data_IF_491324520452
#
_entry.id   IF_491324520452
#
_cell.length_a   1.000
_cell.length_b   1.000
_cell.length_c   1.000
_cell.angle_alpha   90.00
_cell.angle_beta   90.00
_cell.angle_gamma   90.00
#
_symmetry.space_group_name_H-M   'P 1'
#
loop_
_entity.id
_entity.type
_entity.pdbx_description
1 polymer ?
#
# COMPACT_ATOMS: atom_id res chain seq x y z
N UNK A 1 11.65 -7.02 25.16
CA UNK A 1 10.21 -7.29 25.29
C UNK A 1 9.04 -6.44 25.32
N UNK A 2 8.11 -6.16 24.94
CA UNK A 2 6.70 -5.88 25.48
C UNK A 2 5.71 -6.84 24.89
N UNK A 3 4.52 -7.12 25.13
CA UNK A 3 3.83 -8.22 24.44
C UNK A 3 2.86 -7.18 23.32
N UNK A 4 3.50 -8.20 22.22
CA UNK A 4 2.65 -7.53 21.31
C UNK A 4 1.35 -8.13 20.85
N UNK A 5 0.46 -7.24 21.50
CA UNK A 5 -1.37 -8.13 21.26
C UNK A 5 -1.38 -8.09 19.62
N UNK A 6 -2.14 -8.84 18.77
CA UNK A 6 -2.28 -9.11 17.75
C UNK A 6 -4.31 -8.41 17.75
N UNK A 7 -4.12 -7.01 17.59
CA UNK A 7 -5.74 -7.02 16.99
C UNK A 7 -5.88 -7.90 16.15
N UNK A 8 -6.58 -9.13 16.07
CA UNK A 8 -7.15 -9.35 14.70
C UNK A 8 -8.33 -8.53 14.22
N UNK A 9 -8.26 -8.80 12.81
CA UNK A 9 -9.10 -8.12 11.67
C UNK A 9 -10.76 -7.97 12.10
N UNK A 10 -10.84 -9.73 12.75
CA UNK A 10 -12.16 -10.41 12.93
C UNK A 10 -12.77 -9.32 14.48
N UNK A 11 -12.10 -8.74 15.05
CA UNK A 11 -12.78 -7.60 16.08
C UNK A 11 -13.00 -5.98 15.44
N UNK A 12 -12.52 -5.73 14.61
CA UNK A 12 -13.19 -4.49 13.57
C UNK A 12 -14.37 -4.93 12.93
N UNK A 13 -14.33 -5.98 12.22
CA UNK A 13 -15.41 -6.35 11.38
C UNK A 13 -16.78 -6.60 12.42
N UNK A 14 -16.55 -7.17 13.51
CA UNK A 14 -17.59 -7.51 14.48
C UNK A 14 -18.04 -6.11 15.24
N UNK A 15 -17.25 -5.10 15.53
CA UNK A 15 -17.98 -3.87 15.97
C UNK A 15 -18.76 -2.62 14.72
N UNK A 16 -18.26 -2.87 13.80
CA UNK A 16 -19.28 -2.32 12.36
C UNK A 16 -20.34 -3.56 12.71
N UNK A 17 -20.58 -5.08 12.91
CA UNK A 17 -21.75 -5.36 12.93
C UNK A 17 -22.93 -5.07 13.96
N UNK A 18 -22.32 -4.70 15.11
CA UNK A 18 -23.08 -4.08 15.86
C UNK A 18 -23.71 -2.55 16.03
N UNK A 19 -23.18 -2.17 14.86
CA UNK A 19 -23.25 -0.51 14.67
C UNK A 19 -24.76 -1.11 13.54
N UNK A 20 -25.23 -1.42 13.49
CA UNK A 20 -26.12 -1.44 12.10
C UNK A 20 -27.77 -1.93 12.84
N UNK A 21 -27.76 -2.89 13.71
CA UNK A 21 -29.35 -3.23 14.42
C UNK A 21 -29.65 -2.19 15.18
N UNK A 22 -29.35 -0.84 15.33
CA UNK A 22 -29.82 0.23 15.88
C UNK A 22 -30.49 1.47 14.29
N UNK A 23 -31.36 1.24 14.73
CA UNK A 23 -32.43 2.17 13.93
C UNK A 23 -33.24 2.03 12.93
N UNK A 24 -34.43 1.71 13.05
CA UNK A 24 -35.63 2.06 12.26
C UNK A 24 -36.54 2.96 12.95
N UNK A 25 -35.55 3.89 12.14
CA UNK A 25 -36.57 5.25 12.04
C UNK A 25 -37.11 5.64 10.89
N UNK A 26 -38.35 6.22 10.65
CA UNK A 26 -39.35 6.36 9.09
C UNK A 26 -38.55 7.20 7.90
N UNK A 27 -38.68 6.76 6.93
CA UNK A 27 -38.18 7.55 5.77
C UNK A 27 -38.59 9.01 5.87
N UNK A 28 -38.19 10.25 5.91
CA UNK A 28 -38.13 11.30 5.22
C UNK A 28 -36.93 11.51 4.01
N UNK A 29 -37.32 12.51 3.08
CA UNK A 29 -36.51 12.77 1.77
C UNK A 29 -35.39 13.50 2.23
N UNK A 30 -34.45 13.07 1.06
CA UNK A 30 -32.42 13.80 1.30
C UNK A 30 -32.76 14.56 2.03
N UNK A 31 -32.21 14.92 3.22
CA UNK A 31 -31.71 15.98 3.81
C UNK A 31 -30.72 16.08 4.30
N UNK A 32 -29.58 16.84 4.85
CA UNK A 32 -28.55 16.88 5.22
C UNK A 32 -28.28 16.37 6.48
N UNK A 33 -29.00 15.54 6.93
CA UNK A 33 -29.90 14.63 8.08
C UNK A 33 -29.02 13.31 8.16
N UNK A 34 -28.23 12.69 7.10
CA UNK A 34 -27.65 11.66 6.96
C UNK A 34 -26.59 11.18 7.68
N UNK A 35 -26.63 11.10 9.04
CA UNK A 35 -25.30 11.33 10.01
C UNK A 35 -23.99 9.87 9.62
N UNK A 36 -24.82 9.06 9.25
CA UNK A 36 -24.09 8.19 9.13
C UNK A 36 -24.25 7.39 7.17
N UNK A 37 -22.55 7.10 7.22
CA UNK A 37 -21.98 6.78 5.67
C UNK A 37 -21.64 5.51 5.19
N UNK A 38 -21.86 4.32 5.27
CA UNK A 38 -21.31 2.95 4.96
C UNK A 38 -21.41 2.43 3.28
N UNK A 39 -19.96 2.87 2.53
CA UNK A 39 -19.46 2.15 1.64
C UNK A 39 -19.01 0.65 1.89
N UNK A 40 -19.61 -0.49 1.10
CA UNK A 40 -18.84 -1.33 0.67
C UNK A 40 -18.44 -1.90 -0.90
N UNK A 41 -16.96 -2.02 -0.73
CA UNK A 41 -16.84 -1.81 -2.41
C UNK A 41 -16.33 -3.00 -2.83
N UNK A 42 -16.40 -3.81 -4.09
CA UNK A 42 -15.15 -4.66 -4.73
C UNK A 42 -14.50 -3.85 -5.62
N UNK A 43 -13.03 -3.53 -4.89
CA UNK A 43 -12.04 -3.42 -5.60
C UNK A 43 -11.69 -4.30 -6.23
N UNK A 44 -10.83 -3.92 -7.88
CA UNK A 44 -10.27 -5.07 -8.88
C UNK A 44 -8.89 -3.92 -8.66
N UNK A 45 -7.76 -3.61 -7.92
CA UNK A 45 -6.47 -3.26 -7.81
C UNK A 45 -5.50 -3.92 -9.20
N UNK A 46 -4.53 -3.56 -9.71
CA UNK A 46 -3.54 -3.56 -10.43
C UNK A 46 -2.30 -2.89 -9.44
N UNK A 47 -1.37 -3.69 -9.43
CA UNK A 47 0.10 -2.66 -8.64
C UNK A 47 0.94 -3.23 -9.58
N UNK A 48 1.79 -2.32 -9.02
CA UNK A 48 3.15 -1.85 -9.92
C UNK A 48 4.04 -1.82 -8.44
N UNK A 49 4.67 -2.33 -8.54
CA UNK A 49 5.70 -2.60 -7.31
C UNK A 49 7.21 -2.28 -8.05
N UNK A 50 7.97 -1.09 -7.84
CA UNK A 50 9.38 -0.63 -8.35
C UNK A 50 10.44 -0.61 -7.36
N UNK A 51 11.46 -1.17 -7.40
CA UNK A 51 12.66 -0.95 -6.73
C UNK A 51 13.73 -0.54 -7.57
N UNK A 52 14.27 0.57 -6.78
CA UNK A 52 15.69 1.15 -7.42
C UNK A 52 16.68 1.18 -6.27
N UNK A 53 18.27 1.01 -6.37
CA UNK A 53 19.06 1.03 -5.27
C UNK A 53 20.05 1.62 -6.25
N UNK A 54 21.52 2.41 -5.92
CA UNK A 54 22.07 3.22 -6.32
C UNK A 54 22.96 3.07 -4.98
N UNK A 55 23.97 2.75 -5.16
CA UNK A 55 25.31 2.95 -3.87
C UNK A 55 26.83 2.81 -4.52
N UNK A 56 27.64 2.70 -3.50
CA UNK A 56 29.37 2.78 -3.90
C UNK A 56 29.81 1.39 -3.14
N UNK A 57 30.71 0.79 -3.56
CA UNK A 57 31.38 -0.42 -2.94
C UNK A 57 33.37 0.31 -3.38
N UNK A 58 33.70 -0.11 -1.54
CA UNK A 58 35.11 1.03 -2.22
C UNK A 58 36.11 -0.18 -1.04
N UNK A 59 37.19 -0.18 -2.04
CA UNK A 59 38.50 -1.34 -1.95
C UNK A 59 39.67 -0.65 -1.03
N UNK A 60 39.24 0.85 -0.90
CA UNK A 60 40.44 1.02 -0.16
C UNK A 60 41.25 2.35 -1.23
N UNK A 61 41.15 1.93 -2.36
CA UNK A 61 41.08 2.79 -3.47
C UNK A 61 40.81 3.10 -4.41
N UNK A 62 40.04 2.28 -5.03
CA UNK A 62 38.96 2.43 -5.99
C UNK A 62 38.07 2.28 -5.29
N UNK A 63 36.48 3.14 -6.24
CA UNK A 63 34.92 3.02 -5.67
C UNK A 63 34.28 3.01 -7.15
N UNK A 64 33.33 1.50 -6.76
CA UNK A 64 32.67 1.08 -7.51
C UNK A 64 31.47 1.71 -7.62
N UNK A 65 30.27 1.91 -8.81
CA UNK A 65 29.48 2.30 -8.42
C UNK A 65 28.44 1.41 -8.69
N UNK A 66 27.15 1.09 -8.10
CA UNK A 66 25.91 0.30 -8.57
C UNK A 66 24.65 1.06 -8.88
N UNK A 67 23.88 0.27 -9.69
CA UNK A 67 22.71 1.35 -9.88
C UNK A 67 21.76 0.11 -10.51
N UNK A 68 20.60 0.27 -9.82
CA UNK A 68 19.14 -0.78 -10.95
C UNK A 68 17.92 0.14 -10.67
N UNK A 69 17.24 -0.29 -11.02
CA UNK A 69 15.80 0.11 -11.42
C UNK A 69 14.69 -1.21 -11.95
N UNK A 70 14.30 -2.01 -10.94
CA UNK A 70 13.49 -2.73 -11.50
C UNK A 70 11.68 -2.92 -11.33
N UNK A 71 10.84 -3.37 -11.94
CA UNK A 71 9.58 -2.75 -12.08
C UNK A 71 8.90 -4.28 -12.49
N UNK A 72 7.50 -4.83 -11.58
CA UNK A 72 7.10 -5.59 -11.49
C UNK A 72 5.51 -4.89 -11.64
N UNK A 73 4.62 -5.75 -12.42
CA UNK A 73 3.11 -5.40 -12.23
C UNK A 73 2.87 -6.68 -12.24
N UNK A 74 1.73 -6.75 -11.37
CA UNK A 74 0.78 -7.87 -10.74
C UNK A 74 -0.38 -7.33 -11.58
N UNK A 75 -1.15 -8.58 -11.95
CA UNK A 75 -2.45 -8.49 -12.65
C UNK A 75 -3.67 -8.19 -11.50
N UNK A 76 -4.50 -7.93 -11.64
CA UNK A 76 -5.91 -7.49 -11.57
C UNK A 76 -6.65 -8.78 -10.43
N UNK A 77 -7.08 -8.24 -9.77
CA UNK A 77 -7.89 -8.95 -8.27
C UNK A 77 -8.72 -8.13 -7.68
N UNK A 78 -9.75 -8.74 -7.24
CA UNK A 78 -11.16 -8.90 -6.35
C UNK A 78 -10.54 -8.64 -5.19
N UNK A 79 -10.82 -7.08 -4.70
CA UNK A 79 -10.62 -6.99 -2.86
C UNK A 79 -11.32 -6.33 -2.23
N UNK A 80 -11.78 -6.44 -0.93
CA UNK A 80 -12.81 -5.93 -0.18
C UNK A 80 -12.05 -4.06 0.28
N UNK A 81 -12.62 -3.50 -0.15
CA UNK A 81 -12.53 -2.24 0.43
C UNK A 81 -13.67 -1.55 1.39
N UNK A 82 -14.06 -0.68 2.40
CA UNK A 82 -14.47 -0.11 3.27
C UNK A 82 -14.32 1.32 3.63
N UNK A 83 -15.49 2.06 3.37
CA UNK A 83 -15.43 3.37 4.07
C UNK A 83 -16.77 3.88 4.76
N UNK A 84 -16.01 4.69 5.94
CA UNK A 84 -17.17 5.00 6.85
C UNK A 84 -16.87 6.30 7.25
N UNK A 85 -18.31 7.21 7.17
CA UNK A 85 -18.48 8.32 7.71
C UNK A 85 -19.23 8.64 8.13
N UNK A 86 -19.32 9.47 9.22
CA UNK A 86 -20.27 10.04 10.44
C UNK A 86 -20.19 11.45 10.96
N UNK A 87 -20.87 12.20 10.54
CA UNK A 87 -21.15 13.05 10.24
C UNK A 87 -21.91 13.95 11.93
N UNK A 88 -20.92 14.48 12.79
CA UNK A 88 -21.73 14.87 14.08
C UNK A 88 -22.58 16.47 14.12
N UNK A 89 -21.92 16.76 12.67
CA UNK A 89 -22.81 18.55 12.57
C UNK A 89 -22.38 19.13 11.28
N UNK A 90 -22.93 19.65 10.51
CA UNK A 90 -23.51 20.04 9.69
C UNK A 90 -21.61 20.17 8.44
N UNK A 91 -20.72 20.77 9.31
CA UNK A 91 -19.41 21.13 8.79
C UNK A 91 -18.10 20.22 9.26
N UNK A 92 -19.19 19.20 10.30
CA UNK A 92 -17.81 18.14 10.84
C UNK A 92 -17.98 16.83 10.41
N UNK A 93 -17.01 15.77 10.35
CA UNK A 93 -17.06 14.26 10.05
C UNK A 93 -16.22 14.17 10.57
N UNK A 94 -16.21 12.55 10.73
CA UNK A 94 -15.37 11.55 10.94
C UNK A 94 -15.21 10.49 9.59
N UNK A 95 -14.11 10.48 9.25
CA UNK A 95 -14.20 9.51 7.76
C UNK A 95 -13.27 8.25 8.13
N UNK A 96 -13.95 7.09 7.99
CA UNK A 96 -12.56 5.78 8.00
C UNK A 96 -12.84 5.07 6.63
N UNK A 97 -11.56 4.74 6.39
CA UNK A 97 -11.46 3.70 5.08
C UNK A 97 -10.46 2.70 5.35
N UNK A 98 -10.44 1.36 5.17
CA UNK A 98 -10.03 0.53 4.80
C UNK A 98 -9.52 -0.02 3.66
N UNK A 99 -8.42 -0.64 3.38
CA UNK A 99 -8.05 -1.59 2.47
C UNK A 99 -7.17 -2.38 2.73
N UNK A 100 -7.66 -3.58 2.23
CA UNK A 100 -6.73 -5.14 2.35
C UNK A 100 -6.29 -5.25 0.29
N UNK A 101 -4.36 -5.18 0.20
CA UNK A 101 -4.62 -5.73 -0.86
C UNK A 101 -3.20 -6.94 -0.25
N UNK A 102 -3.51 -7.64 -1.22
CA UNK A 102 -2.69 -8.85 -1.05
C UNK A 102 -2.54 -9.73 -2.56
N UNK A 103 -0.97 -9.84 -2.51
CA UNK A 103 -0.51 -10.53 -3.38
C UNK A 103 0.34 -11.93 -3.76
N UNK A 104 0.45 -13.05 -4.14
CA UNK A 104 1.21 -14.00 -4.10
C UNK A 104 1.21 -13.66 -5.97
N UNK A 105 2.52 -13.66 -6.51
CA UNK A 105 3.16 -13.95 -7.65
C UNK A 105 4.18 -14.78 -7.91
N UNK A 106 4.53 -15.49 -8.89
CA UNK A 106 5.65 -16.64 -9.43
C UNK A 106 6.67 -15.71 -10.15
N UNK A 107 7.99 -15.26 -9.82
CA UNK A 107 8.60 -15.13 -11.02
C UNK A 107 9.74 -16.23 -11.32
N UNK A 108 9.60 -16.36 -12.52
CA UNK A 108 10.89 -17.32 -13.00
C UNK A 108 11.59 -16.62 -13.48
N UNK A 109 13.12 -16.86 -13.49
CA UNK A 109 14.37 -16.00 -13.94
C UNK A 109 14.51 -17.18 -14.96
N UNK A 110 15.02 -16.78 -16.33
CA UNK A 110 15.64 -18.14 -16.98
C UNK A 110 17.51 -17.97 -16.80
N UNK A 111 17.59 -18.93 -16.90
CA UNK A 111 19.50 -18.63 -16.47
C UNK A 111 19.87 -18.15 -17.45
N UNK A 112 21.12 -16.90 -16.87
CA UNK A 112 21.67 -16.01 -17.66
C UNK A 112 23.15 -16.04 -18.17
N UNK A 113 23.74 -16.52 -18.86
CA UNK A 113 25.70 -16.57 -18.69
C UNK A 113 25.46 -15.45 -18.73
N UNK A 114 26.65 -14.70 -17.69
CA UNK A 114 26.96 -13.57 -17.35
C UNK A 114 28.66 -13.66 -18.09
N UNK A 115 29.53 -12.74 -18.35
CA UNK A 115 30.84 -12.48 -18.37
C UNK A 115 31.38 -12.01 -17.70
N UNK A 116 31.55 -12.64 -16.27
CA UNK A 116 32.23 -12.16 -15.47
C UNK A 116 33.74 -11.00 -15.67
N UNK A 117 34.27 -10.82 -16.91
CA UNK A 117 35.31 -10.54 -17.09
C UNK A 117 34.89 -9.27 -16.92
N UNK A 118 33.40 -8.75 -17.48
CA UNK A 118 32.76 -7.47 -17.91
C UNK A 118 32.76 -6.46 -16.55
N UNK A 119 32.78 -7.60 -15.55
CA UNK A 119 32.58 -7.06 -14.35
C UNK A 119 33.76 -7.40 -13.32
N UNK A 120 34.72 -6.99 -13.65
CA UNK A 120 36.20 -7.27 -12.99
C UNK A 120 36.86 -8.82 -12.05
N UNK A 121 35.71 -9.80 -12.68
CA UNK A 121 36.06 -10.74 -12.19
C UNK A 121 36.97 -12.15 -12.78
N UNK A 122 37.37 -13.52 -12.93
CA UNK A 122 37.75 -13.89 -13.65
C UNK A 122 37.32 -13.94 -14.66
N UNK A 123 38.30 -14.06 -16.04
CA UNK A 123 37.43 -13.78 -17.10
C UNK A 123 37.58 -15.44 -17.44
N UNK A 124 35.65 -15.52 -17.57
CA UNK A 124 34.38 -16.66 -17.82
C UNK A 124 33.24 -16.65 -17.56
N UNK A 125 33.01 -17.21 -18.28
CA UNK A 125 31.44 -17.47 -18.48
C UNK A 125 30.62 -18.22 -16.95
N UNK A 126 30.09 -16.97 -16.60
CA UNK A 126 29.41 -17.38 -14.93
C UNK A 126 28.15 -17.81 -15.40
N UNK A 127 27.23 -19.10 -15.12
CA UNK A 127 25.82 -19.57 -15.45
C UNK A 127 25.37 -19.30 -14.20
N UNK A 128 23.94 -18.26 -14.29
CA UNK A 128 23.70 -18.12 -13.08
C UNK A 128 22.07 -19.25 -13.59
N UNK A 129 22.11 -19.83 -12.56
CA UNK A 129 21.36 -20.92 -12.83
C UNK A 129 19.75 -20.36 -12.93
N UNK A 130 18.79 -21.21 -13.12
CA UNK A 130 17.21 -20.77 -13.89
C UNK A 130 17.15 -20.76 -11.80
N UNK A 131 16.58 -19.36 -11.57
CA UNK A 131 16.18 -19.11 -10.20
C UNK A 131 14.27 -18.88 -10.28
N UNK A 132 13.30 -19.47 -9.32
CA UNK A 132 12.08 -19.64 -9.26
C UNK A 132 12.20 -18.34 -7.87
N UNK A 133 11.32 -17.76 -8.07
CA UNK A 133 11.11 -16.88 -6.48
C UNK A 133 9.28 -16.48 -6.11
N UNK A 134 8.93 -17.40 -5.32
CA UNK A 134 7.86 -17.70 -5.07
C UNK A 134 7.83 -16.25 -4.10
N UNK A 135 6.77 -14.71 -4.66
CA UNK A 135 6.34 -14.03 -3.75
C UNK A 135 5.05 -13.38 -3.45
N UNK A 136 5.31 -13.13 -2.03
CA UNK A 136 4.03 -12.68 -1.50
C UNK A 136 3.88 -11.19 -0.94
N UNK A 137 3.00 -10.02 -1.56
CA UNK A 137 2.49 -8.77 -1.10
C UNK A 137 1.83 -9.02 -0.42
N UNK A 138 1.98 -8.53 1.01
CA UNK A 138 0.46 -7.69 1.37
C UNK A 138 0.75 -6.65 2.01
N UNK A 139 -0.35 -5.36 1.57
CA UNK A 139 -1.14 -4.15 2.36
C UNK A 139 -1.77 -3.84 2.64
N UNK A 140 -2.20 -3.65 4.09
CA UNK A 140 -3.05 -3.44 4.82
C UNK A 140 -3.54 -1.92 5.37
N UNK A 141 -4.29 -0.96 4.81
CA UNK A 141 -4.28 0.31 5.30
C UNK A 141 -5.36 0.46 5.59
N UNK A 142 -5.61 0.93 7.26
CA UNK A 142 -6.87 2.07 7.90
C UNK A 142 -6.56 3.05 8.36
N UNK A 143 -7.42 4.10 7.85
CA UNK A 143 -7.22 5.21 8.21
C UNK A 143 -8.76 5.68 8.95
N UNK A 144 -8.46 6.83 9.63
CA UNK A 144 -9.77 7.95 10.92
C UNK A 144 -9.09 9.57 10.29
N UNK A 145 -10.12 10.12 9.73
CA UNK A 145 -9.84 11.38 9.54
C UNK A 145 -11.17 11.91 10.17
N UNK A 146 -10.57 13.41 10.63
CA UNK A 146 -11.35 14.59 11.57
C UNK A 146 -11.43 15.38 10.01
N UNK A 147 -12.47 15.56 9.59
CA UNK A 147 -12.79 16.78 8.44
C UNK A 147 -13.60 17.66 9.11
N UNK A 148 -13.10 19.01 8.30
CA UNK A 148 -13.99 20.26 8.72
C UNK A 148 -14.52 20.89 7.56
N UNK A 149 -15.54 20.46 6.86
CA UNK A 149 -16.52 21.50 5.85
C UNK A 149 -16.17 22.67 5.49
N UNK A 150 -15.68 23.54 4.99
CA UNK A 150 -15.13 25.13 5.33
C UNK A 150 -16.22 25.24 3.80
N UNK A 151 -16.82 24.88 2.98
CA UNK A 151 -17.88 24.72 2.03
C UNK A 151 -18.81 23.40 2.41
N UNK A 152 -19.68 23.98 2.42
CA UNK A 152 -21.21 23.07 3.01
C UNK A 152 -22.73 24.01 2.73
N UNK A 153 -23.09 23.34 1.31
CA UNK A 153 -24.31 23.84 0.87
C UNK A 153 -24.74 22.27 0.50
N UNK A 154 -26.21 22.75 0.19
CA UNK A 154 -26.92 21.59 -0.73
C UNK A 154 -26.73 20.92 -1.85
N UNK A 155 -25.72 21.31 -2.26
CA UNK A 155 -25.06 20.96 -3.72
C UNK A 155 -23.15 20.62 -3.71
N UNK A 156 -22.52 21.13 -2.74
CA UNK A 156 -21.13 21.19 -2.96
C UNK A 156 -20.61 21.30 -1.08
N UNK A 157 -20.15 19.98 -1.25
CA UNK A 157 -19.43 19.94 0.24
C UNK A 157 -17.44 19.93 0.00
N UNK A 158 -17.20 20.38 0.86
CA UNK A 158 -15.60 20.50 0.44
C UNK A 158 -14.52 20.44 2.11
N UNK A 159 -14.14 19.89 2.04
CA UNK A 159 -13.70 19.32 3.59
C UNK A 159 -12.39 19.17 3.78
N UNK A 160 -11.44 20.10 4.34
CA UNK A 160 -10.36 19.53 4.82
C UNK A 160 -10.05 18.86 6.39
N UNK A 161 -9.30 17.72 6.11
CA UNK A 161 -9.38 16.88 7.86
C UNK A 161 -7.64 16.85 7.91
N UNK A 162 -7.64 16.26 9.20
CA UNK A 162 -6.46 15.48 9.81
C UNK A 162 -6.77 14.12 10.76
N UNK A 163 -5.86 13.30 10.63
CA UNK A 163 -6.12 12.14 11.00
C UNK A 163 -5.12 11.13 11.17
N UNK A 164 -4.94 10.19 11.03
CA UNK A 164 -3.87 8.89 11.47
C UNK A 164 -4.63 7.99 10.44
N UNK A 165 -3.41 7.59 9.65
CA UNK A 165 -3.57 6.43 9.21
C UNK A 165 -2.38 4.90 9.27
N UNK A 166 -3.20 4.06 9.79
CA UNK A 166 -2.27 2.98 10.08
C UNK A 166 -1.69 1.99 8.68
N UNK A 167 -0.54 1.27 8.61
CA UNK A 167 -0.30 0.89 7.31
C UNK A 167 0.31 -0.47 8.51
N UNK A 168 -0.20 -2.21 7.47
CA UNK A 168 1.00 -2.99 8.27
C UNK A 168 1.43 -3.51 6.03
N UNK A 169 3.00 -3.78 6.09
CA UNK A 169 3.24 -4.14 4.90
C UNK A 169 4.12 -5.72 5.41
N UNK A 170 3.43 -6.17 4.30
CA UNK A 170 4.35 -7.84 4.70
C UNK A 170 4.62 -8.29 3.18
N UNK A 171 6.17 -8.36 3.04
CA UNK A 171 6.83 -9.07 1.75
C UNK A 171 7.42 -10.26 2.29
N UNK A 172 7.62 -11.17 1.36
CA UNK A 172 7.87 -12.33 1.74
C UNK A 172 8.36 -12.78 0.33
N UNK A 173 9.40 -13.55 0.36
CA UNK A 173 9.83 -14.32 -0.94
C UNK A 173 10.82 -15.30 -0.41
N UNK A 174 10.62 -16.43 -1.17
CA UNK A 174 10.97 -17.55 -1.31
C UNK A 174 11.48 -17.90 -2.51
N UNK A 175 13.26 -18.30 -2.44
CA UNK A 175 14.03 -18.58 -3.47
C UNK A 175 14.35 -19.83 -3.80
N UNK A 176 14.30 -20.57 -5.22
CA UNK A 176 14.73 -21.92 -5.52
C UNK A 176 15.43 -21.61 -6.41
N UNK A 177 16.92 -21.72 -6.23
CA UNK A 177 18.24 -22.28 -7.36
C UNK A 177 18.25 -23.81 -7.83
N UNK A 178 17.95 -23.41 -9.23
CA UNK A 178 18.20 -24.90 -9.47
C UNK A 178 19.71 -25.61 -9.18
N UNK A 179 19.83 -26.51 -8.63
CA UNK A 179 21.04 -27.06 -8.31
C UNK A 179 21.95 -27.40 -9.89
N UNK A 180 23.55 -27.21 -9.61
CA UNK A 180 23.48 -27.79 -10.66
C UNK A 180 24.01 -29.75 -9.87
N UNK A 181 24.37 -30.57 -10.76
CA UNK A 181 24.65 -31.73 -9.82
C UNK A 181 25.45 -31.97 -8.47
N UNK A 182 25.80 -30.58 -7.88
CA UNK A 182 27.14 -30.22 -7.37
C UNK A 182 26.40 -29.57 -5.79
N UNK A 183 25.56 -29.10 -6.23
CA UNK A 183 24.36 -28.09 -4.87
C UNK A 183 23.46 -28.50 -5.10
N UNK A 184 22.98 -28.63 -3.96
CA UNK A 184 21.92 -29.37 -3.28
C UNK A 184 20.88 -27.76 -3.61
N UNK A 185 19.49 -27.96 -3.70
CA UNK A 185 18.37 -26.57 -4.14
C UNK A 185 18.57 -26.49 -2.40
N UNK A 186 18.86 -25.07 -3.02
CA UNK A 186 18.62 -24.32 -1.27
C UNK A 186 17.43 -23.38 -1.00
N UNK A 187 16.76 -23.59 -0.64
CA UNK A 187 15.25 -22.46 -0.56
C UNK A 187 16.09 -21.47 1.03
N UNK A 188 16.03 -20.43 0.38
CA UNK A 188 16.27 -19.53 1.59
C UNK A 188 14.32 -18.80 1.34
N UNK A 189 14.05 -18.67 2.40
CA UNK A 189 12.80 -17.68 2.73
C UNK A 189 13.17 -16.63 3.53
N UNK A 190 12.84 -15.04 2.82
CA UNK A 190 13.21 -13.92 3.00
C UNK A 190 12.01 -13.39 3.89
N UNK A 191 11.46 -13.03 4.65
CA UNK A 191 10.10 -12.60 5.42
C UNK A 191 10.55 -11.18 6.31
N UNK A 192 9.61 -10.21 5.75
CA UNK A 192 9.59 -9.00 5.96
C UNK A 192 8.35 -8.47 6.11
N UNK A 193 8.30 -8.17 7.79
CA UNK A 193 6.61 -7.43 7.75
C UNK A 193 7.02 -6.25 8.88
N UNK A 194 6.47 -5.26 8.82
CA UNK A 194 6.16 -3.81 9.44
C UNK A 194 4.99 -3.16 9.06
N UNK A 195 4.50 -2.37 10.52
CA UNK A 195 3.38 -2.26 10.50
C UNK A 195 3.63 -0.62 11.59
N UNK A 196 2.72 0.36 11.38
CA UNK A 196 3.14 1.47 11.93
C UNK A 196 1.91 2.47 11.61
N UNK A 197 1.69 3.84 12.24
CA UNK A 197 0.98 4.56 12.62
C UNK A 197 1.62 6.23 11.90
N UNK A 198 0.92 6.87 10.97
CA UNK A 198 1.01 7.88 10.95
C UNK A 198 0.33 9.42 10.77
N UNK A 199 -0.23 10.35 11.03
CA UNK A 199 -0.71 11.20 10.90
C UNK A 199 -0.44 11.64 9.27
N UNK A 200 -2.24 12.29 9.13
CA UNK A 200 -1.94 12.43 7.70
C UNK A 200 -3.29 13.79 7.58
N UNK A 201 -2.45 14.24 5.95
CA UNK A 201 -4.27 15.21 5.65
C UNK A 201 -4.58 14.44 5.13
N UNK A 202 -6.62 14.97 4.84
CA UNK A 202 -7.15 14.24 4.32
C UNK A 202 -7.90 15.50 3.53
N UNK A 203 -8.67 15.24 2.25
CA UNK A 203 -9.61 16.20 1.84
C UNK A 203 -10.67 15.59 1.11
N UNK A 204 -11.64 16.03 0.81
CA UNK A 204 -12.82 15.43 0.19
C UNK A 204 -13.64 16.37 -0.16
N UNK A 205 -14.01 15.95 -1.72
CA UNK A 205 -15.29 17.11 -2.40
C UNK A 205 -16.69 16.48 -2.53
N UNK A 206 -17.66 16.78 -2.39
CA UNK A 206 -18.80 16.02 -2.58
C UNK A 206 -19.63 17.06 -3.67
N UNK A 207 -19.80 16.41 -4.80
CA UNK A 207 -21.23 17.37 -5.32
C UNK A 207 -22.17 16.42 -5.72
N UNK A 208 -23.31 17.10 -5.09
CA UNK A 208 -24.39 16.55 -5.54
C UNK A 208 -25.38 17.46 -6.67
N UNK A 209 -25.24 16.78 -7.83
CA UNK A 209 -25.35 17.61 -8.95
C UNK A 209 -27.13 17.61 -9.12
N UNK A 210 -27.61 16.64 -8.34
CA UNK A 210 -29.49 15.82 -8.46
C UNK A 210 -29.75 15.17 -6.90
N UNK A 211 -30.62 14.95 -6.71
CA UNK A 211 -31.04 14.83 -5.34
C UNK A 211 -30.86 13.32 -4.93
N UNK A 212 -30.53 12.30 -5.78
CA UNK A 212 -30.00 10.96 -5.89
C UNK A 212 -28.37 10.74 -6.83
N UNK A 213 -27.91 11.77 -6.83
CA UNK A 213 -26.35 11.44 -7.34
C UNK A 213 -25.47 12.64 -6.72
N UNK A 214 -24.46 11.41 -6.20
CA UNK A 214 -23.45 12.31 -5.70
C UNK A 214 -21.95 11.84 -6.55
N UNK A 215 -21.30 13.16 -6.85
CA UNK A 215 -19.76 12.71 -6.97
C UNK A 215 -18.89 13.09 -6.40
N UNK A 216 -17.74 11.96 -6.13
CA UNK A 216 -16.72 12.42 -4.57
C UNK A 216 -15.99 12.62 -5.43
N UNK A 217 -14.56 13.45 -4.61
CA UNK A 217 -13.37 13.20 -4.79
C UNK A 217 -12.50 13.07 -3.36
N UNK A 218 -11.50 12.26 -3.14
CA UNK A 218 -11.37 12.25 -2.19
C UNK A 218 -9.69 11.76 -2.16
N UNK A 219 -8.70 12.65 -0.93
CA UNK A 219 -7.66 13.11 -1.15
C UNK A 219 -6.88 12.64 0.23
N UNK A 220 -5.92 11.81 0.17
CA UNK A 220 -4.71 11.57 1.36
C UNK A 220 -3.07 11.83 1.15
N UNK A 221 -2.62 12.34 2.32
CA UNK A 221 -1.25 12.25 2.13
C UNK A 221 -0.86 12.18 3.65
N UNK A 222 0.53 11.61 3.72
CA UNK A 222 0.90 11.90 4.92
C UNK A 222 2.52 11.49 4.65
N UNK A 223 3.43 11.72 5.22
CA UNK A 223 4.69 11.42 4.97
C UNK A 223 4.94 10.21 6.53
N UNK A 224 6.18 9.61 6.44
CA UNK A 224 6.63 8.54 7.05
C UNK A 224 6.88 9.07 8.47
N UNK A 225 7.67 9.97 8.15
CA UNK A 225 8.45 10.77 9.24
C UNK A 225 7.57 11.61 10.16
N UNK A 226 6.41 11.88 9.98
CA UNK A 226 5.47 12.56 10.82
C UNK A 226 4.82 11.25 12.51
N UNK A 227 5.07 10.31 11.78
CA UNK A 227 5.24 9.07 12.98
C UNK A 227 6.29 7.66 12.71
N UNK A 228 5.51 6.81 13.51
CA UNK A 228 6.50 5.50 13.03
C UNK A 228 5.85 4.58 11.89
N UNK A 229 5.55 5.09 10.68
CA UNK A 229 5.01 4.83 9.55
C UNK A 229 5.90 3.95 8.97
N UNK A 230 5.74 2.44 9.12
CA UNK A 230 6.70 1.19 8.67
C UNK A 230 8.18 1.57 8.55
N UNK A 231 8.46 2.39 9.79
CA UNK A 231 10.01 2.37 9.89
C UNK A 231 10.83 3.11 8.86
N UNK A 232 10.20 3.66 8.05
CA UNK A 232 11.21 4.15 6.82
C UNK A 232 10.79 5.43 6.40
N UNK A 233 11.68 5.94 5.96
CA UNK A 233 11.24 7.23 5.05
C UNK A 233 10.61 7.18 3.74
N UNK A 234 10.02 8.46 3.48
CA UNK A 234 8.74 8.09 2.65
C UNK A 234 7.97 9.05 2.77
N UNK A 235 7.00 8.70 1.64
CA UNK A 235 5.19 9.28 2.08
C UNK A 235 4.38 8.43 1.23
N UNK A 236 2.89 8.49 1.55
CA UNK A 236 1.83 7.73 0.97
C UNK A 236 0.88 8.97 0.76
N UNK A 237 0.63 8.71 -0.72
CA UNK A 237 -0.45 9.63 -1.05
C UNK A 237 -1.88 8.65 -1.97
N UNK A 238 -3.14 8.83 -2.21
CA UNK A 238 -4.16 8.48 -2.44
C UNK A 238 -4.93 9.84 -2.84
N UNK A 239 -5.85 9.17 -4.51
CA UNK A 239 -6.63 10.06 -4.68
C UNK A 239 -7.86 8.91 -5.15
N UNK A 240 -9.18 9.58 -5.04
CA UNK A 240 -10.19 8.69 -5.66
C UNK A 240 -10.73 9.51 -5.94
N UNK A 241 -12.15 9.10 -7.02
CA UNK A 241 -13.20 9.62 -7.80
C UNK A 241 -14.48 8.26 -7.31
N UNK A 242 -15.68 8.85 -7.17
CA UNK A 242 -16.98 7.78 -7.25
C UNK A 242 -17.61 8.91 -7.64
N UNK A 243 -18.82 7.86 -8.11
CA UNK A 243 -20.17 8.18 -8.75
C UNK A 243 -21.21 7.96 -7.74
N UNK A 244 -22.19 8.08 -7.06
CA UNK A 244 -22.92 7.09 -6.54
C UNK A 244 -24.35 7.26 -6.97
N UNK A 245 -25.20 6.47 -6.93
CA UNK A 245 -26.48 6.53 -7.12
C UNK A 245 -27.69 6.13 -6.18
N UNK A 246 -28.00 6.83 -5.41
CA UNK A 246 -29.38 6.39 -4.58
C UNK A 246 -30.50 6.04 -5.27
N UNK A 247 -30.89 4.31 -4.89
CA UNK A 247 -32.02 3.46 -5.15
C UNK A 247 -33.06 3.73 -4.66
N UNK A 248 -32.69 4.16 -3.19
CA UNK A 248 -34.01 4.31 -2.10
C UNK A 248 -33.18 5.48 -1.37
N UNK A 249 -33.85 6.35 -0.40
CA UNK A 249 -33.47 7.04 0.88
C UNK A 249 -31.69 6.45 1.89
N UNK A 250 -32.20 4.81 1.84
CA UNK A 250 -30.75 4.38 2.61
C UNK A 250 -30.50 3.52 1.90
N UNK A 251 -30.56 3.23 0.60
CA UNK A 251 -29.39 2.35 -0.48
C UNK A 251 -29.05 2.88 -1.60
N UNK A 252 -27.54 2.86 -2.07
CA UNK A 252 -27.25 3.48 -3.19
C UNK A 252 -25.69 2.60 -3.88
N UNK A 253 -25.89 2.42 -4.70
CA UNK A 253 -25.16 2.11 -5.79
C UNK A 253 -23.64 3.06 -5.79
N UNK A 254 -22.21 2.23 -5.90
CA UNK A 254 -21.09 3.25 -6.45
C UNK A 254 -20.56 2.86 -7.21
N UNK A 255 -19.98 3.80 -8.26
CA UNK A 255 -18.46 2.97 -8.98
C UNK A 255 -17.56 4.09 -8.94
N UNK A 256 -16.34 3.81 -9.00
CA UNK A 256 -15.25 4.59 -8.91
C UNK A 256 -13.80 3.94 -9.54
N UNK A 257 -12.82 5.09 -9.37
CA UNK A 257 -11.34 4.52 -9.33
C UNK A 257 -10.79 5.16 -8.00
N UNK A 258 -9.64 4.00 -7.44
CA UNK A 258 -9.02 4.74 -6.58
C UNK A 258 -7.78 4.56 -7.11
N UNK A 259 -6.67 5.39 -6.36
CA UNK A 259 -5.22 5.48 -6.67
C UNK A 259 -4.44 5.42 -5.44
N UNK A 260 -3.01 4.97 -5.25
CA UNK A 260 -2.52 5.07 -4.27
C UNK A 260 -1.06 4.97 -4.36
N UNK A 261 -0.24 5.70 -4.20
CA UNK A 261 1.37 5.28 -3.95
C UNK A 261 1.25 5.46 -2.66
N UNK A 262 2.79 4.53 -2.04
CA UNK A 262 3.54 4.13 -1.05
C UNK A 262 5.10 4.61 -1.77
N UNK A 263 5.78 5.28 -1.02
CA UNK A 263 7.28 5.07 -1.65
C UNK A 263 7.76 5.08 -0.14
N UNK A 264 8.52 4.25 0.01
CA UNK A 264 9.72 4.20 0.92
C UNK A 264 11.24 4.31 0.88
N UNK A 265 11.86 4.59 1.31
CA UNK A 265 13.63 4.50 1.26
C UNK A 265 14.28 4.27 2.40
N UNK A 266 15.12 3.35 2.69
CA UNK A 266 16.48 3.05 3.82
C UNK A 266 17.80 3.77 2.79
N UNK A 267 19.26 4.18 3.72
CA UNK A 267 20.30 3.83 3.77
C UNK A 267 20.88 2.99 4.20
N UNK A 268 21.28 2.23 3.59
CA UNK A 268 22.12 1.06 3.90
C UNK A 268 23.77 1.28 4.12
N UNK A 269 23.65 0.36 4.65
CA UNK A 269 25.79 0.70 5.05
C UNK A 269 26.33 -0.73 5.58
N UNK A 270 27.37 -0.93 5.06
CA UNK A 270 27.65 -2.49 5.58
C UNK A 270 29.21 -2.78 4.73
N UNK A 271 29.54 -4.12 5.15
CA UNK A 271 30.86 -4.67 4.54
C UNK A 271 30.74 -5.87 4.09
N UNK A 272 31.32 -5.78 2.77
CA UNK A 272 31.53 -7.14 2.05
C UNK A 272 32.41 -7.90 2.54
N UNK A 273 32.32 -9.03 2.02
CA UNK A 273 33.74 -10.13 2.20
C UNK A 273 34.30 -10.73 0.62
N UNK A 274 35.28 -10.43 0.21
CA UNK A 274 35.57 -11.69 -1.06
C UNK A 274 35.04 -12.87 -0.65
N UNK A 275 34.30 -13.84 -1.69
CA UNK A 275 34.64 -14.96 -1.73
C UNK A 275 35.56 -15.96 -1.62
N UNK A 276 35.69 -17.11 -0.74
CA UNK A 276 36.29 -17.83 -0.33
C UNK A 276 37.82 -17.80 -1.18
N UNK A 277 38.97 -17.93 -1.10
CA UNK A 277 40.06 -18.19 -1.95
C UNK A 277 40.69 -16.88 -2.55
N UNK A 278 40.21 -15.56 -2.52
CA UNK A 278 40.64 -14.40 -2.56
C UNK A 278 40.65 -13.48 -1.82
N UNK A 279 42.07 -13.31 -1.49
CA UNK A 279 42.63 -12.78 -0.16
C UNK A 279 42.66 -10.88 -0.34
N UNK A 280 41.48 -10.35 -0.51
CA UNK A 280 41.13 -9.21 -0.42
C UNK A 280 40.47 -8.46 0.69
N UNK A 281 40.58 -7.62 1.56
CA UNK A 281 40.49 -6.90 2.53
C UNK A 281 38.67 -6.66 2.70
N UNK A 282 38.09 -6.33 3.80
CA UNK A 282 36.57 -5.96 3.44
C UNK A 282 36.24 -4.85 3.16
N UNK A 283 35.29 -4.93 2.04
CA UNK A 283 35.23 -4.33 1.09
C UNK A 283 33.76 -3.44 1.84
N UNK A 284 33.94 -2.00 2.04
CA UNK A 284 32.56 -1.18 2.80
C UNK A 284 32.19 -0.80 1.59
N UNK A 285 30.61 -0.64 1.90
CA UNK A 285 29.86 -0.34 0.84
C UNK A 285 28.55 0.48 1.38
N UNK A 286 28.43 1.69 0.97
CA UNK A 286 27.02 2.22 1.07
C UNK A 286 26.29 2.48 0.21
N UNK A 287 25.00 2.78 0.09
CA UNK A 287 23.46 3.31 -0.49
C UNK A 287 22.37 3.24 0.29
N UNK A 288 21.40 3.86 -0.85
CA UNK A 288 19.90 3.90 -0.93
C UNK A 288 19.00 3.09 -1.60
N UNK A 289 18.37 1.94 -1.09
CA UNK A 289 17.18 1.73 -1.57
C UNK A 289 15.98 2.29 -1.54
N UNK A 290 15.49 2.17 -2.94
CA UNK A 290 13.98 2.78 -2.99
C UNK A 290 12.61 1.70 -2.94
N UNK A 291 11.72 1.92 -2.12
CA UNK A 291 10.61 1.20 -3.05
C UNK A 291 9.10 2.04 -3.78
N UNK A 292 8.61 1.56 -4.53
CA UNK A 292 7.85 2.72 -4.80
C UNK A 292 6.31 1.70 -5.16
N UNK A 293 5.83 1.51 -4.47
CA UNK A 293 4.37 0.50 -4.67
C UNK A 293 3.50 1.79 -5.08
N UNK A 294 2.66 1.41 -6.43
CA UNK A 294 1.51 2.24 -6.66
C UNK A 294 0.56 0.91 -6.74
N UNK A 295 -1.04 1.48 -6.80
CA UNK A 295 -2.02 0.43 -6.48
C UNK A 295 -2.92 1.40 -7.02
N UNK A 296 -4.10 0.77 -8.38
CA UNK A 296 -4.62 2.01 -8.48
C UNK A 296 -5.96 0.81 -9.60
N UNK A 297 -6.96 1.15 -9.60
CA UNK A 297 -7.83 0.76 -10.40
C UNK A 297 -9.53 0.76 -9.97
N UNK A 298 -10.41 0.42 -10.48
CA UNK A 298 -11.32 0.48 -10.54
C UNK A 298 -12.45 -0.31 -9.30
N UNK A 299 -13.57 0.14 -8.77
CA UNK A 299 -14.42 -0.31 -7.91
C UNK A 299 -15.75 0.00 -8.15
N UNK A 300 -16.50 -1.10 -7.82
CA UNK A 300 -18.14 -0.72 -7.51
C UNK A 300 -18.93 -1.32 -6.23
N UNK A 301 -19.67 -0.86 -5.83
CA UNK A 301 -20.37 -1.11 -4.44
C UNK A 301 -21.45 -1.00 -3.71
N UNK A 302 -21.89 -1.26 -2.86
CA UNK A 302 -23.02 -0.44 -1.91
C UNK A 302 -22.99 0.82 -0.95
N UNK A 303 -24.27 1.71 -1.41
CA UNK A 303 -23.51 2.97 -0.35
C UNK A 303 -25.08 2.79 0.79
N UNK A 304 -24.97 2.66 2.00
CA UNK A 304 -25.70 2.70 2.78
C UNK A 304 -25.36 3.99 3.66
N UNK A 305 -27.23 4.68 4.11
CA UNK A 305 -27.24 5.91 4.77
C UNK A 305 -28.08 5.28 5.60
N UNK A 306 -27.72 6.31 6.95
CA UNK A 306 -28.96 6.43 8.00
C UNK A 306 -28.71 7.78 9.00
#
# INVERSE_FOLDING_TARGET
MPPHFPLRPAALLAALGLAITAVAAPAHAQTADDRFVLRLSAFNPEAELGFAGRGTVTDGTDVANFDFDERFDTGRSWRPRGAFGFRFSERQALVANYYDFRRNETWEYGGTVLDAGAIGGPAGPVEIPEARLDGRLGLSLASLNYEYSFISNDTLQWGLGLGVTWAELEARATGASGGTDLVDEQFETVEWKRDGFSPGLHTRLTWMPAERWTVGLEGQYLNTSWGDFLDEDGHFERAGLFVEYMVSPRVGVHVGYDWFRLKLGDDFTGTARAPDGIDAGPFPYEGRVTGDLRVHGPMAGLTFRF
#
